data_IF_449768118534
#
_entry.id   IF_449768118534
#
_cell.length_a   1.000
_cell.length_b   1.000
_cell.length_c   1.000
_cell.angle_alpha   90.00
_cell.angle_beta   90.00
_cell.angle_gamma   90.00
#
_symmetry.space_group_name_H-M   'P 1'
#
loop_
_entity.id
_entity.type
_entity.pdbx_description
1 polymer ?
#
# COMPACT_ATOMS: atom_id res chain seq x y z
N UNK A 1 24.59 26.57 -14.45
CA UNK A 1 24.19 26.98 -13.11
C UNK A 1 24.65 28.37 -13.26
N UNK A 2 24.24 30.08 -12.87
CA UNK A 2 25.13 30.80 -12.53
C UNK A 2 25.05 31.03 -11.14
N UNK A 3 26.36 31.96 -11.43
CA UNK A 3 26.63 32.44 -9.67
C UNK A 3 25.61 33.23 -9.01
N UNK A 4 24.43 33.23 -9.56
CA UNK A 4 23.71 33.67 -8.96
C UNK A 4 22.34 33.33 -8.17
N UNK A 5 23.18 31.67 -8.55
CA UNK A 5 22.26 30.67 -8.21
C UNK A 5 20.71 30.41 -9.17
N UNK A 6 20.42 30.91 -10.29
CA UNK A 6 19.94 30.46 -10.91
C UNK A 6 20.17 29.38 -12.18
N UNK A 7 19.26 27.97 -12.24
CA UNK A 7 19.28 26.82 -13.17
C UNK A 7 18.78 26.92 -14.32
N UNK A 8 19.82 27.26 -15.86
CA UNK A 8 19.13 26.74 -16.57
C UNK A 8 19.11 25.80 -17.23
N UNK A 9 17.89 25.44 -17.66
CA UNK A 9 17.60 23.86 -17.70
C UNK A 9 17.23 23.70 -19.07
N UNK A 10 17.89 22.77 -19.68
CA UNK A 10 17.39 22.30 -21.75
C UNK A 10 17.78 20.84 -21.20
N UNK A 11 16.23 20.21 -21.59
CA UNK A 11 15.63 19.00 -21.63
C UNK A 11 15.16 18.24 -22.81
N UNK A 12 15.78 17.24 -23.15
CA UNK A 12 15.31 16.90 -24.32
C UNK A 12 14.57 15.14 -23.18
N UNK A 13 13.27 15.56 -23.56
CA UNK A 13 12.69 14.21 -23.16
C UNK A 13 11.44 13.84 -24.72
N UNK A 14 11.92 12.10 -24.59
CA UNK A 14 11.40 11.28 -25.34
C UNK A 14 9.98 10.44 -24.78
N UNK A 15 9.06 10.79 -25.60
CA UNK A 15 7.84 9.75 -24.70
C UNK A 15 7.74 8.65 -25.69
N UNK A 16 7.37 7.45 -24.96
CA UNK A 16 7.14 6.29 -26.32
C UNK A 16 5.44 6.11 -25.78
N UNK A 17 4.74 6.13 -26.90
CA UNK A 17 3.19 6.02 -27.10
C UNK A 17 2.64 5.17 -27.28
N UNK A 18 1.98 4.02 -26.26
CA UNK A 18 1.21 2.92 -26.68
C UNK A 18 -0.40 3.43 -26.68
N UNK A 19 -1.05 3.57 -27.75
CA UNK A 19 -2.60 3.83 -28.30
C UNK A 19 -1.98 5.40 -28.58
N UNK A 20 -3.37 6.38 -28.83
CA UNK A 20 -3.35 7.54 -29.38
C UNK A 20 -3.62 8.61 -28.31
N UNK A 21 -2.64 9.57 -28.31
CA UNK A 21 -2.23 10.76 -27.47
C UNK A 21 -2.63 12.13 -27.92
N UNK A 22 -3.00 13.65 -27.31
CA UNK A 22 -3.24 14.85 -28.27
C UNK A 22 -2.65 15.88 -27.35
N UNK A 23 -1.32 15.53 -26.55
CA UNK A 23 -1.04 16.28 -26.05
C UNK A 23 -0.23 15.83 -24.69
N UNK A 24 0.95 16.23 -24.08
CA UNK A 24 1.49 15.49 -22.55
C UNK A 24 1.77 16.57 -21.58
N UNK A 25 2.09 15.95 -20.24
CA UNK A 25 1.72 17.16 -19.58
C UNK A 25 3.32 17.02 -18.80
N UNK A 26 3.93 17.79 -18.18
CA UNK A 26 5.07 17.52 -16.97
C UNK A 26 5.07 18.45 -15.83
N UNK A 27 5.54 17.92 -14.60
CA UNK A 27 5.38 18.60 -13.60
C UNK A 27 6.62 18.75 -13.04
N UNK A 28 7.12 20.09 -12.42
CA UNK A 28 8.04 20.21 -11.70
C UNK A 28 8.30 20.71 -10.52
N UNK A 29 8.04 19.90 -9.45
CA UNK A 29 8.00 20.53 -8.14
C UNK A 29 9.09 21.62 -7.74
N UNK A 30 8.46 22.21 -7.02
CA UNK A 30 9.42 23.92 -7.04
C UNK A 30 9.25 23.97 -5.23
N UNK A 31 10.77 24.38 -4.39
CA UNK A 31 10.50 25.03 -3.31
C UNK A 31 10.76 26.43 -3.12
N UNK A 32 10.35 26.41 -1.82
CA UNK A 32 10.35 28.06 -1.35
C UNK A 32 11.10 28.79 -2.09
N UNK A 33 10.58 29.67 -2.90
CA UNK A 33 11.69 31.30 -3.36
C UNK A 33 11.98 30.67 -5.02
N UNK A 34 11.49 29.14 -5.37
CA UNK A 34 12.00 28.95 -6.59
C UNK A 34 10.85 29.80 -7.62
N UNK A 35 11.06 29.63 -8.57
CA UNK A 35 10.53 30.01 -10.37
C UNK A 35 10.84 29.69 -11.34
N UNK A 36 10.30 29.15 -12.19
CA UNK A 36 9.90 28.86 -13.33
C UNK A 36 10.25 30.32 -14.21
N UNK A 37 11.19 30.79 -15.12
CA UNK A 37 11.04 31.95 -16.41
C UNK A 37 11.89 31.41 -17.40
N UNK A 38 11.10 31.90 -18.84
CA UNK A 38 11.79 32.08 -20.03
C UNK A 38 11.51 30.61 -20.60
N UNK A 39 10.49 30.02 -20.12
CA UNK A 39 9.94 28.73 -20.65
C UNK A 39 9.71 28.51 -22.15
N UNK A 40 10.44 27.71 -22.90
CA UNK A 40 10.24 27.50 -24.72
C UNK A 40 9.95 25.86 -25.13
N UNK A 41 9.18 25.70 -25.25
CA UNK A 41 9.15 23.99 -25.76
C UNK A 41 9.34 23.95 -27.59
N UNK A 42 9.78 23.34 -27.94
CA UNK A 42 9.89 22.86 -29.09
C UNK A 42 9.60 20.77 -29.28
N UNK A 43 8.94 20.97 -30.63
CA UNK A 43 9.79 18.95 -30.75
C UNK A 43 10.70 18.78 -31.99
N UNK A 44 11.31 17.45 -31.69
CA UNK A 44 12.64 17.19 -32.23
C UNK A 44 12.38 17.45 -33.95
N UNK A 45 11.38 17.50 -34.28
CA UNK A 45 11.70 18.44 -36.03
C UNK A 45 11.82 20.08 -36.17
N UNK A 46 11.94 20.91 -34.85
CA UNK A 46 11.75 21.93 -34.81
C UNK A 46 11.17 22.83 -34.63
N UNK A 47 9.73 22.10 -34.57
CA UNK A 47 8.78 23.28 -34.52
C UNK A 47 8.50 23.50 -33.29
N UNK A 48 8.41 24.93 -32.52
CA UNK A 48 8.38 25.71 -31.81
C UNK A 48 6.44 25.85 -31.21
N UNK A 49 6.11 25.69 -30.00
CA UNK A 49 4.66 25.88 -29.39
C UNK A 49 4.63 26.66 -28.89
N UNK A 50 3.18 27.82 -29.14
CA UNK A 50 2.58 28.54 -28.43
C UNK A 50 2.13 29.19 -27.50
N UNK A 51 2.78 29.91 -26.15
CA UNK A 51 2.28 29.58 -25.12
C UNK A 51 0.97 30.23 -25.07
N UNK A 52 0.27 30.07 -24.50
CA UNK A 52 -1.14 30.07 -24.61
C UNK A 52 -1.81 30.49 -22.73
N UNK A 53 -2.77 30.95 -22.41
CA UNK A 53 -3.15 31.35 -21.72
C UNK A 53 -5.06 31.00 -21.33
N UNK A 54 -4.75 30.95 -20.00
CA UNK A 54 -6.43 29.63 -20.16
C UNK A 54 -6.58 28.15 -20.99
N UNK A 55 -7.66 27.89 -20.87
CA UNK A 55 -8.20 26.54 -21.51
C UNK A 55 -7.86 26.36 -23.19
N UNK A 56 -6.87 26.89 -23.58
CA UNK A 56 -6.63 26.78 -24.79
C UNK A 56 -6.13 25.63 -25.33
N UNK A 57 -6.36 24.55 -26.05
CA UNK A 57 -6.60 22.98 -25.99
C UNK A 57 -5.47 22.97 -27.59
N UNK A 58 -5.72 24.51 -28.37
CA UNK A 58 -5.07 24.22 -29.98
C UNK A 58 -4.07 23.61 -30.03
N UNK A 59 -3.81 22.46 -31.68
CA UNK A 59 -2.78 22.10 -31.12
C UNK A 59 -1.62 23.00 -31.61
N UNK A 60 -0.35 22.36 -31.30
CA UNK A 60 0.85 23.91 -31.34
C UNK A 60 0.85 24.72 -30.42
N UNK A 61 0.31 24.59 -29.49
CA UNK A 61 0.14 25.12 -27.98
C UNK A 61 0.82 24.95 -27.10
N UNK A 62 1.41 25.13 -25.89
CA UNK A 62 1.53 24.61 -24.46
C UNK A 62 0.80 25.83 -23.57
N UNK A 63 0.36 25.52 -22.22
CA UNK A 63 -0.53 26.15 -21.55
C UNK A 63 0.81 25.84 -19.87
N UNK A 64 1.19 27.09 -19.23
CA UNK A 64 2.30 27.07 -18.11
C UNK A 64 0.94 27.27 -16.68
N UNK A 65 1.40 26.35 -15.77
CA UNK A 65 0.84 26.70 -14.39
C UNK A 65 1.96 26.88 -13.71
N UNK A 66 1.86 27.78 -12.47
CA UNK A 66 2.84 28.02 -11.53
C UNK A 66 1.57 28.13 -10.63
N UNK A 67 1.66 27.17 -9.57
CA UNK A 67 1.65 27.65 -7.94
C UNK A 67 2.94 27.45 -6.84
N UNK A 68 2.64 27.61 -6.00
CA UNK A 68 4.02 28.23 -5.43
C UNK A 68 5.23 27.40 -4.87
N UNK A 69 4.46 25.47 -5.01
CA UNK A 69 5.34 24.59 -4.73
C UNK A 69 5.52 23.69 -6.18
N UNK A 70 4.83 24.37 -7.10
CA UNK A 70 4.27 23.75 -8.57
C UNK A 70 4.56 24.51 -9.57
N UNK A 71 5.49 24.28 -10.86
CA UNK A 71 5.26 24.49 -12.05
C UNK A 71 4.79 23.14 -13.14
N UNK A 72 3.85 23.59 -13.59
CA UNK A 72 3.42 22.61 -14.70
C UNK A 72 2.97 22.95 -16.04
N UNK A 73 3.44 22.26 -17.10
CA UNK A 73 3.30 23.03 -18.84
C UNK A 73 2.44 21.46 -19.58
N UNK A 74 1.37 21.87 -19.76
CA UNK A 74 0.63 20.55 -20.71
C UNK A 74 0.69 21.77 -21.94
N UNK A 75 0.93 20.87 -23.20
CA UNK A 75 1.36 21.03 -24.64
C UNK A 75 0.17 19.33 -25.32
N UNK A 76 -0.26 20.67 -26.48
CA UNK A 76 -0.77 19.57 -27.50
C UNK A 76 -0.18 19.81 -28.88
N UNK A 77 -0.51 18.53 -29.25
CA UNK A 77 0.21 18.13 -30.73
C UNK A 77 -0.75 18.32 -31.56
N UNK A 78 -0.56 19.06 -33.33
CA UNK A 78 -0.62 19.00 -34.32
C UNK A 78 -1.48 18.05 -34.76
N UNK A 79 -0.64 16.34 -34.67
CA UNK A 79 -1.31 15.42 -35.07
C UNK A 79 -1.28 14.39 -34.08
N UNK A 80 -2.27 13.54 -33.51
CA UNK A 80 -2.19 12.97 -32.66
C UNK A 80 -1.15 11.63 -32.88
N UNK A 81 -0.17 11.21 -31.48
CA UNK A 81 0.62 10.84 -31.18
C UNK A 81 0.07 8.64 -31.32
N UNK A 82 0.36 8.44 -31.95
CA UNK A 82 -0.55 7.18 -32.02
C UNK A 82 0.58 5.88 -31.96
N UNK A 83 1.03 4.63 -31.32
CA UNK A 83 2.16 3.77 -31.38
C UNK A 83 3.29 4.48 -31.46
N UNK A 84 3.66 5.50 -31.03
CA UNK A 84 5.03 5.83 -31.63
C UNK A 84 5.65 6.74 -30.74
N UNK A 85 7.00 7.22 -30.70
CA UNK A 85 8.03 7.92 -30.05
C UNK A 85 8.30 9.24 -30.78
N UNK A 86 8.18 10.32 -29.62
CA UNK A 86 8.18 11.62 -29.91
C UNK A 86 9.09 12.25 -28.77
N UNK A 87 10.08 13.31 -29.24
CA UNK A 87 11.14 13.91 -28.38
C UNK A 87 10.13 15.25 -28.31
N UNK A 88 10.40 15.96 -26.96
CA UNK A 88 10.31 17.40 -27.07
C UNK A 88 11.38 18.22 -26.26
N UNK A 89 12.24 19.16 -26.78
CA UNK A 89 13.23 20.09 -26.32
C UNK A 89 12.15 20.84 -25.28
N UNK A 90 12.88 21.09 -24.13
CA UNK A 90 12.16 22.06 -23.00
C UNK A 90 13.28 22.67 -22.93
N UNK A 91 12.91 24.12 -22.68
CA UNK A 91 14.27 25.51 -22.18
C UNK A 91 13.47 25.88 -21.27
N UNK A 92 14.20 26.39 -20.11
CA UNK A 92 13.69 27.80 -18.87
C UNK A 92 14.49 27.73 -18.09
N UNK A 93 14.31 28.65 -17.30
CA UNK A 93 15.66 28.77 -15.96
C UNK A 93 14.54 29.13 -14.67
N UNK A 94 14.94 28.17 -13.90
CA UNK A 94 14.22 28.49 -12.47
C UNK A 94 15.24 28.91 -11.70
N UNK A 95 15.19 30.02 -11.24
CA UNK A 95 15.31 30.99 -10.18
C UNK A 95 15.73 30.61 -8.79
N UNK A 96 16.46 30.89 -8.21
CA UNK A 96 16.41 30.48 -6.75
C UNK A 96 16.93 29.01 -6.85
N UNK A 97 17.31 28.08 -7.64
CA UNK A 97 17.40 26.57 -7.80
C UNK A 97 18.65 26.53 -6.43
N UNK A 98 19.92 27.04 -6.91
CA UNK A 98 20.95 27.29 -5.76
C UNK A 98 20.61 28.54 -4.49
N UNK A 99 21.04 27.51 -3.71
CA UNK A 99 21.04 28.94 -2.30
C UNK A 99 22.65 28.87 -1.60
N UNK A 100 22.64 29.62 -1.22
CA UNK A 100 23.93 30.50 -0.62
C UNK A 100 23.70 30.36 1.03
N UNK A 101 24.33 29.90 1.33
CA UNK A 101 24.37 29.52 3.36
C UNK A 101 25.49 30.89 3.52
N UNK A 102 25.39 30.66 4.84
CA UNK A 102 26.61 31.51 5.40
C UNK A 102 27.99 30.61 5.28
N UNK A 103 27.86 29.73 5.42
CA UNK A 103 28.96 28.62 5.51
C UNK A 103 28.95 27.93 4.61
N UNK A 104 28.27 27.55 3.30
CA UNK A 104 27.77 26.55 2.16
C UNK A 104 27.23 27.75 0.86
N UNK A 105 27.96 26.84 -0.44
CA UNK A 105 26.55 26.66 -1.36
C UNK A 105 25.96 25.50 -1.65
N UNK A 106 24.77 25.37 -1.87
CA UNK A 106 24.05 24.30 -2.04
C UNK A 106 23.11 24.68 -3.54
N UNK A 107 23.14 23.17 -4.71
CA UNK A 107 22.10 22.76 -5.34
C UNK A 107 21.75 21.78 -4.55
N UNK A 108 20.41 21.67 -4.61
CA UNK A 108 19.91 19.98 -4.01
C UNK A 108 18.82 20.15 -5.32
N UNK A 109 18.63 19.34 -6.23
CA UNK A 109 18.05 19.23 -7.43
C UNK A 109 17.17 18.15 -7.73
N UNK A 110 15.81 17.74 -8.21
CA UNK A 110 15.42 16.76 -8.39
C UNK A 110 15.30 16.63 -9.59
N UNK A 111 15.43 15.56 -10.85
CA UNK A 111 15.84 15.45 -12.34
C UNK A 111 14.72 14.95 -12.38
N UNK A 112 13.95 13.88 -11.71
CA UNK A 112 12.84 12.90 -12.00
C UNK A 112 12.07 13.04 -10.48
N UNK A 113 10.97 13.43 -10.51
CA UNK A 113 10.04 13.19 -9.08
C UNK A 113 9.45 11.64 -8.95
N UNK A 114 8.59 11.37 -8.00
CA UNK A 114 7.67 10.30 -7.55
C UNK A 114 6.40 10.28 -8.71
N UNK A 115 6.25 11.14 -9.75
CA UNK A 115 4.76 11.66 -10.15
C UNK A 115 5.05 10.60 -11.76
N UNK A 116 5.72 9.63 -11.67
CA UNK A 116 6.02 9.31 -12.81
C UNK A 116 5.47 7.76 -12.80
N UNK A 117 4.22 7.28 -13.64
CA UNK A 117 3.58 6.11 -13.53
C UNK A 117 4.40 5.10 -14.85
N UNK A 118 4.93 5.39 -15.19
CA UNK A 118 5.99 4.74 -15.92
C UNK A 118 7.24 4.65 -16.15
N UNK A 119 7.51 3.65 -16.77
CA UNK A 119 9.72 3.65 -16.30
C UNK A 119 9.91 4.40 -16.85
N UNK A 120 11.50 4.56 -16.81
CA UNK A 120 12.56 5.41 -17.87
C UNK A 120 13.21 4.42 -17.65
N UNK A 121 13.41 4.47 -19.21
CA UNK A 121 14.50 3.55 -19.85
C UNK A 121 16.13 3.86 -19.52
N UNK A 122 16.15 5.30 -19.63
CA UNK A 122 17.54 5.97 -19.92
C UNK A 122 17.35 7.22 -18.93
N UNK A 123 18.00 8.00 -18.20
CA UNK A 123 18.02 9.37 -17.96
C UNK A 123 19.63 9.79 -17.66
N UNK A 124 20.05 10.83 -18.37
CA UNK A 124 21.09 11.38 -18.05
C UNK A 124 21.13 13.22 -18.21
N UNK A 125 21.75 13.23 -16.93
CA UNK A 125 21.92 14.86 -16.70
C UNK A 125 23.07 15.59 -16.45
N UNK A 126 23.62 16.55 -17.13
CA UNK A 126 24.95 17.30 -17.02
C UNK A 126 24.80 18.72 -15.85
N UNK A 127 25.41 19.04 -14.97
CA UNK A 127 25.37 19.89 -14.21
C UNK A 127 26.31 20.29 -14.60
N UNK A 128 26.50 22.07 -15.41
CA UNK A 128 27.39 22.80 -15.60
C UNK A 128 27.80 23.74 -14.14
N UNK A 129 28.33 23.86 -13.33
CA UNK A 129 28.49 24.84 -12.21
C UNK A 129 29.49 26.07 -12.81
N UNK A 130 29.02 27.30 -12.13
CA UNK A 130 29.80 28.20 -12.26
C UNK A 130 30.75 27.83 -12.62
N UNK A 131 32.01 28.62 -13.43
CA UNK A 131 33.41 28.94 -13.61
C UNK A 131 34.41 28.76 -12.63
N UNK A 132 34.13 29.48 -11.47
CA UNK A 132 34.61 29.63 -10.09
C UNK A 132 34.66 28.21 -9.45
N UNK A 133 33.83 26.91 -9.93
CA UNK A 133 33.64 25.82 -9.48
C UNK A 133 34.73 24.81 -10.23
N UNK A 134 35.37 25.15 -11.45
CA UNK A 134 36.53 24.41 -11.86
C UNK A 134 37.90 23.94 -11.35
N UNK A 135 38.30 25.20 -10.34
CA UNK A 135 39.27 24.81 -9.51
C UNK A 135 39.28 24.02 -8.15
N UNK A 136 37.95 23.92 -7.93
CA UNK A 136 37.69 22.66 -6.30
C UNK A 136 38.19 21.38 -7.01
N UNK A 137 38.27 20.55 -6.28
CA UNK A 137 38.63 19.13 -5.84
C UNK A 137 37.71 18.48 -5.80
N UNK A 138 36.63 17.46 -6.08
CA UNK A 138 35.76 16.66 -6.10
C UNK A 138 36.12 16.16 -4.86
N UNK A 139 35.44 15.35 -3.89
CA UNK A 139 35.35 15.20 -2.08
C UNK A 139 35.96 15.43 -1.34
N UNK A 140 36.79 17.13 -1.74
CA UNK A 140 37.27 17.84 -0.72
C UNK A 140 36.42 19.36 -0.57
N UNK A 141 36.78 20.13 -1.90
CA UNK A 141 35.67 21.25 -1.39
C UNK A 141 34.50 21.40 -2.36
N UNK A 142 34.45 20.18 -3.35
CA UNK A 142 32.85 20.18 -4.07
C UNK A 142 32.45 18.56 -3.62
N UNK A 143 31.40 18.76 -3.11
CA UNK A 143 30.96 17.73 -2.38
C UNK A 143 29.42 17.37 -3.39
N UNK A 144 29.13 15.47 -3.81
CA UNK A 144 28.37 15.58 -4.29
C UNK A 144 27.33 14.38 -4.41
N UNK A 145 26.06 14.15 -4.19
CA UNK A 145 25.45 12.96 -3.71
C UNK A 145 24.76 12.66 -4.90
N UNK A 146 24.49 11.44 -4.93
CA UNK A 146 23.16 11.17 -5.75
C UNK A 146 22.16 10.56 -4.99
N UNK A 147 21.16 10.86 -5.11
CA UNK A 147 19.84 9.64 -4.69
C UNK A 147 18.72 9.57 -5.51
N UNK A 148 18.67 8.38 -5.47
CA UNK A 148 18.02 7.26 -6.13
C UNK A 148 18.35 6.10 -6.04
N UNK A 149 17.69 4.41 -7.38
CA UNK A 149 17.90 3.57 -7.21
C UNK A 149 19.45 2.96 -7.28
N UNK A 150 19.78 2.36 -6.66
CA UNK A 150 21.73 1.32 -6.97
C UNK A 150 21.65 1.28 -8.35
N UNK A 151 21.22 1.54 -9.01
CA UNK A 151 21.30 1.50 -10.60
C UNK A 151 22.14 3.13 -11.20
N UNK A 152 21.92 4.17 -10.28
CA UNK A 152 22.46 5.46 -10.69
C UNK A 152 23.80 5.52 -10.34
N UNK A 153 24.56 6.63 -10.95
CA UNK A 153 25.69 6.84 -10.36
C UNK A 153 25.89 8.70 -10.76
N UNK A 154 26.73 9.15 -10.09
CA UNK A 154 27.14 10.49 -10.37
C UNK A 154 28.57 10.65 -9.85
N UNK A 155 29.10 11.30 -10.78
CA UNK A 155 30.64 11.62 -11.01
C UNK A 155 30.97 12.96 -11.94
N UNK A 156 31.79 13.37 -11.37
CA UNK A 156 32.93 14.77 -11.97
C UNK A 156 33.49 14.14 -12.95
N UNK A 157 32.45 14.29 -14.33
CA UNK A 157 33.18 14.00 -15.58
C UNK A 157 34.35 15.02 -16.27
N UNK A 158 34.39 16.59 -15.80
CA UNK A 158 35.08 17.57 -16.12
C UNK A 158 35.14 18.02 -14.95
N UNK A 159 35.89 19.61 -15.26
CA UNK A 159 36.11 20.46 -14.51
C UNK A 159 34.66 21.32 -14.37
N UNK A 160 34.42 21.18 -13.28
CA UNK A 160 33.05 22.01 -12.87
C UNK A 160 31.33 21.07 -13.39
N UNK A 161 32.04 19.92 -14.37
CA UNK A 161 30.82 19.54 -14.72
C UNK A 161 30.34 18.21 -13.84
N UNK A 162 29.44 17.82 -13.35
CA UNK A 162 28.57 16.72 -12.84
C UNK A 162 27.71 16.13 -13.12
N UNK A 163 27.90 14.51 -13.67
CA UNK A 163 27.48 13.85 -14.64
C UNK A 163 26.28 12.78 -13.66
N UNK A 164 24.96 12.76 -13.87
CA UNK A 164 24.02 11.96 -13.37
C UNK A 164 23.40 11.11 -14.35
N UNK A 165 23.97 9.66 -14.04
CA UNK A 165 23.28 8.99 -15.03
C UNK A 165 22.32 7.59 -14.51
N UNK A 166 20.73 7.24 -15.02
CA UNK A 166 20.12 6.24 -14.27
C UNK A 166 19.73 5.18 -15.72
N UNK A 167 19.59 4.11 -15.71
CA UNK A 167 19.07 3.06 -16.98
C UNK A 167 17.64 2.52 -15.50
N UNK A 168 17.22 1.93 -16.26
CA UNK A 168 15.96 1.08 -16.09
C UNK A 168 15.73 1.65 -14.45
N UNK A 169 14.74 3.01 -14.59
CA UNK A 169 14.30 3.78 -13.33
C UNK A 169 12.69 2.99 -13.49
N UNK A 170 12.27 2.65 -11.94
CA UNK A 170 10.96 1.91 -12.13
C UNK A 170 10.29 3.02 -12.08
N UNK A 171 8.61 2.78 -12.02
CA UNK A 171 8.12 4.08 -12.05
C UNK A 171 7.86 4.36 -10.32
N UNK A 172 7.17 5.56 -10.31
CA UNK A 172 7.10 5.82 -9.05
C UNK A 172 8.20 6.49 -8.52
N UNK A 173 9.59 6.42 -8.87
CA UNK A 173 10.89 6.45 -8.64
C UNK A 173 11.74 7.70 -8.54
N UNK A 174 12.43 8.08 -7.34
CA UNK A 174 13.03 9.66 -8.08
C UNK A 174 14.32 9.93 -8.07
N UNK A 175 15.04 10.94 -8.99
CA UNK A 175 16.28 10.89 -9.25
C UNK A 175 16.57 12.35 -8.77
N UNK A 176 17.64 12.22 -7.32
CA UNK A 176 18.36 13.70 -6.81
C UNK A 176 19.90 14.11 -6.94
N UNK A 177 19.88 15.13 -6.96
CA UNK A 177 21.41 15.95 -7.04
C UNK A 177 21.17 16.28 -6.25
N UNK A 178 22.09 16.38 -4.90
CA UNK A 178 22.96 17.17 -4.14
C UNK A 178 24.22 17.67 -4.68
N UNK A 179 24.86 18.72 -4.24
CA UNK A 179 26.09 19.21 -4.47
C UNK A 179 26.19 20.35 -2.94
N UNK A 180 27.32 20.21 -2.43
CA UNK A 180 27.74 21.59 -1.55
C UNK A 180 29.05 22.07 -2.36
N UNK A 181 29.32 23.43 -2.16
CA UNK A 181 30.30 23.94 -2.70
C UNK A 181 30.82 24.80 -1.93
N UNK A 182 31.66 25.14 -1.78
CA UNK A 182 32.50 27.00 -1.61
C UNK A 182 31.18 28.37 -1.54
N UNK A 183 31.06 28.87 -0.45
CA UNK A 183 29.95 29.49 -0.38
C UNK A 183 30.55 31.20 -1.68
N UNK A 184 31.85 30.97 -2.17
CA UNK A 184 32.18 31.74 -3.53
C UNK A 184 31.71 31.21 -4.87
N UNK A 185 31.32 30.46 -5.23
CA UNK A 185 30.67 29.81 -6.41
C UNK A 185 29.14 30.65 -6.53
N UNK A 186 28.52 30.69 -5.55
CA UNK A 186 27.43 31.40 -5.70
C UNK A 186 27.40 32.81 -5.29
N UNK A 187 28.58 33.22 -5.38
CA UNK A 187 28.87 34.89 -4.80
C UNK A 187 28.09 35.86 -5.28
N UNK A 188 27.35 35.90 -6.20
CA UNK A 188 25.85 36.49 -6.57
C UNK A 188 24.82 36.35 -6.44
N UNK A 189 24.52 35.15 -5.57
CA UNK A 189 22.98 34.74 -4.93
C UNK A 189 23.23 35.80 -3.32
N UNK A 190 22.04 36.33 -3.17
CA UNK A 190 21.76 36.03 -1.78
C UNK A 190 22.18 35.24 -0.70
N UNK A 191 22.60 35.44 0.80
CA UNK A 191 22.67 34.62 1.23
C UNK A 191 21.40 34.52 2.27
N UNK A 192 21.15 33.06 2.60
CA UNK A 192 20.45 32.80 3.57
C UNK A 192 20.53 32.92 5.47
N UNK A 193 22.12 33.52 5.34
CA UNK A 193 22.61 33.39 6.40
C UNK A 193 22.16 32.19 7.46
N UNK A 194 21.73 31.26 6.92
CA UNK A 194 22.19 29.80 7.70
C UNK A 194 22.77 29.20 8.01
N UNK A 195 23.52 28.46 9.10
CA UNK A 195 24.70 27.27 8.67
C UNK A 195 24.45 26.12 8.61
N UNK A 196 24.56 25.76 7.56
CA UNK A 196 24.37 24.22 7.45
C UNK A 196 25.00 23.03 6.87
N UNK A 197 26.70 23.43 6.97
CA UNK A 197 27.42 22.22 6.43
C UNK A 197 27.41 21.28 6.96
N UNK A 198 27.58 21.29 8.21
CA UNK A 198 27.76 20.43 9.41
C UNK A 198 26.21 19.27 9.32
N UNK A 199 24.99 19.39 9.36
CA UNK A 199 24.23 19.00 9.32
C UNK A 199 24.05 18.37 8.24
N UNK A 200 24.23 18.71 6.96
CA UNK A 200 23.98 18.33 5.58
C UNK A 200 25.45 17.11 5.49
N UNK A 201 26.19 17.65 6.06
CA UNK A 201 27.35 15.86 6.20
C UNK A 201 26.90 15.03 6.99
N UNK A 202 26.14 15.30 8.25
CA UNK A 202 25.49 13.99 9.17
C UNK A 202 24.90 13.60 8.52
N UNK A 203 23.99 14.44 7.80
CA UNK A 203 22.26 13.64 6.79
C UNK A 203 23.07 12.94 5.78
N UNK A 204 24.07 13.69 4.54
CA UNK A 204 24.32 12.76 3.72
C UNK A 204 25.74 11.73 3.81
N UNK A 205 25.96 11.35 5.42
CA UNK A 205 26.75 10.50 6.18
C UNK A 205 25.88 9.24 6.16
N UNK A 206 24.63 9.69 7.06
CA UNK A 206 23.67 7.99 7.30
C UNK A 206 23.13 8.02 5.92
N UNK A 207 22.84 8.83 5.17
CA UNK A 207 22.23 8.56 3.96
C UNK A 207 23.55 7.16 3.21
N UNK A 208 24.82 7.60 2.88
CA UNK A 208 25.32 6.92 2.66
C UNK A 208 25.62 5.65 3.20
N UNK A 209 26.00 5.36 4.82
CA UNK A 209 25.94 4.42 5.25
C UNK A 209 24.40 3.47 5.01
N UNK A 210 23.12 3.93 4.66
CA UNK A 210 22.21 3.41 4.69
C UNK A 210 22.02 2.86 3.31
N UNK A 211 22.45 3.60 2.02
CA UNK A 211 22.59 2.92 0.50
C UNK A 211 23.65 1.73 1.08
N UNK A 212 24.73 1.76 1.82
CA UNK A 212 25.61 0.48 1.86
C UNK A 212 25.23 -0.76 2.31
N UNK A 213 24.14 -0.27 3.20
CA UNK A 213 23.31 -1.55 3.97
C UNK A 213 22.38 -2.39 2.99
N UNK A 214 21.85 -1.16 1.80
CA UNK A 214 20.95 -1.81 0.89
C UNK A 214 21.59 -2.72 -0.06
N UNK A 215 22.51 -2.18 -0.61
CA UNK A 215 23.81 -2.93 -1.29
C UNK A 215 24.43 -4.35 -0.67
N UNK A 216 24.61 -4.33 0.48
CA UNK A 216 24.63 -5.38 1.10
C UNK A 216 23.88 -6.67 1.44
N UNK A 217 22.11 -5.73 1.60
CA UNK A 217 21.28 -6.29 1.44
C UNK A 217 21.29 -7.38 0.21
N UNK A 218 21.21 -6.19 -1.10
CA UNK A 218 21.21 -6.95 -2.23
C UNK A 218 22.22 -8.16 -2.37
N UNK A 219 23.48 -8.28 -1.98
CA UNK A 219 24.13 -9.31 -2.14
C UNK A 219 24.35 -10.46 -1.33
N UNK A 220 23.56 -10.33 0.11
CA UNK A 220 23.30 -11.14 0.72
C UNK A 220 23.93 -11.32 1.78
N UNK A 221 24.48 -10.09 2.03
CA UNK A 221 25.43 -10.20 3.14
C UNK A 221 24.70 -9.31 4.65
N UNK A 222 25.48 -9.24 5.97
CA UNK A 222 25.02 -8.52 6.93
C UNK A 222 25.65 -7.25 6.77
N UNK A 223 24.90 -6.15 7.29
CA UNK A 223 25.00 -4.84 7.20
C UNK A 223 26.11 -4.56 8.25
N UNK A 224 27.09 -3.20 7.85
CA UNK A 224 28.40 -3.29 8.88
C UNK A 224 27.85 -2.35 10.01
N UNK A 225 27.07 -1.32 9.52
CA UNK A 225 26.34 -0.24 10.34
C UNK A 225 25.22 -0.01 9.79
N UNK A 226 24.57 0.22 11.03
CA UNK A 226 22.94 0.90 10.67
C UNK A 226 22.91 2.25 11.03
N UNK A 227 22.51 3.36 10.43
CA UNK A 227 22.68 4.57 10.62
C UNK A 227 21.15 5.20 11.62
N UNK A 228 20.18 4.14 11.14
CA UNK A 228 18.41 3.89 11.44
C UNK A 228 18.33 4.68 13.12
N UNK A 229 18.26 5.75 13.21
CA UNK A 229 17.87 6.07 14.50
C UNK A 229 16.54 5.71 15.27
N UNK A 230 15.92 4.72 14.37
CA UNK A 230 14.20 4.16 14.61
C UNK A 230 15.01 2.56 14.77
N UNK A 231 16.59 2.23 14.12
CA UNK A 231 16.61 0.64 14.44
C UNK A 231 16.92 -0.14 15.90
N UNK A 232 17.15 0.99 16.73
CA UNK A 232 17.23 1.09 18.27
C UNK A 232 16.14 0.83 18.77
N UNK A 233 15.11 1.35 18.25
CA UNK A 233 13.21 1.39 18.84
C UNK A 233 12.96 -0.03 18.53
N UNK A 234 12.81 -0.25 16.83
CA UNK A 234 12.39 -1.64 16.89
C UNK A 234 12.98 -2.71 17.22
N UNK A 235 14.36 -2.70 17.84
CA UNK A 235 15.21 -3.86 18.32
C UNK A 235 14.27 -4.06 19.79
N UNK A 236 14.06 -2.86 20.48
CA UNK A 236 13.44 -2.73 21.84
C UNK A 236 12.17 -2.80 21.93
N UNK A 237 11.07 -2.64 20.85
CA UNK A 237 9.74 -3.05 20.72
C UNK A 237 9.85 -4.51 20.47
N UNK A 238 10.45 -4.77 19.59
CA UNK A 238 10.64 -6.80 18.86
C UNK A 238 11.12 -7.58 20.29
N UNK A 239 11.91 -7.22 20.87
CA UNK A 239 12.45 -7.55 22.28
C UNK A 239 11.27 -7.45 23.34
N UNK A 240 10.35 -6.44 23.53
CA UNK A 240 9.14 -6.22 24.82
C UNK A 240 8.19 -7.21 23.97
N UNK A 241 7.89 -7.35 22.60
CA UNK A 241 6.74 -8.10 22.08
C UNK A 241 6.90 -9.43 22.40
N UNK A 242 8.46 -9.88 22.45
CA UNK A 242 8.88 -11.61 22.61
C UNK A 242 8.71 -12.24 23.96
N UNK A 243 9.14 -10.54 24.63
CA UNK A 243 9.24 -11.48 26.17
C UNK A 243 7.40 -11.53 26.75
N UNK A 244 6.78 -10.68 25.92
CA UNK A 244 5.14 -10.77 25.97
C UNK A 244 4.57 -12.13 25.85
N UNK A 245 4.71 -12.60 24.24
CA UNK A 245 4.77 -13.48 24.01
C UNK A 245 4.70 -14.76 24.83
N UNK A 246 6.27 -15.07 25.49
CA UNK A 246 6.51 -16.06 26.04
C UNK A 246 5.71 -15.89 27.58
N UNK A 247 5.84 -14.86 28.03
CA UNK A 247 4.83 -14.89 28.97
C UNK A 247 3.42 -15.23 29.42
N UNK A 248 2.58 -14.41 27.88
CA UNK A 248 1.28 -14.95 27.70
C UNK A 248 1.34 -16.80 27.73
N UNK A 249 2.39 -16.99 26.73
CA UNK A 249 2.09 -18.66 26.59
C UNK A 249 2.50 -19.53 27.81
N UNK A 250 3.10 -18.53 28.89
CA UNK A 250 3.84 -19.21 30.11
C UNK A 250 2.14 -18.98 31.16
N UNK A 251 1.85 -17.81 30.83
CA UNK A 251 0.26 -17.92 31.79
C UNK A 251 -0.82 -18.67 31.40
N UNK A 252 -0.53 -18.73 30.10
CA UNK A 252 -1.57 -19.86 29.39
C UNK A 252 -1.28 -21.14 29.98
N UNK A 253 -0.06 -21.71 29.92
CA UNK A 253 0.06 -23.40 29.88
C UNK A 253 -0.19 -23.28 31.44
N UNK A 254 0.46 -22.10 32.56
CA UNK A 254 -0.19 -22.76 34.24
C UNK A 254 -1.45 -22.43 34.14
N UNK A 255 -2.27 -21.59 32.87
CA UNK A 255 -3.91 -21.68 33.69
C UNK A 255 -4.70 -22.94 33.72
N UNK A 256 -4.08 -23.24 32.13
CA UNK A 256 -4.51 -24.59 31.44
C UNK A 256 -4.36 -25.97 32.71
N UNK A 257 -3.24 -25.88 33.06
CA UNK A 257 -2.52 -26.77 33.88
C UNK A 257 -3.27 -26.98 35.28
N UNK A 258 -3.88 -25.92 35.46
CA UNK A 258 -4.44 -25.41 36.77
C UNK A 258 -5.93 -25.98 37.10
N UNK A 259 -6.71 -25.25 36.02
CA UNK A 259 -7.91 -25.06 35.41
C UNK A 259 -8.40 -25.94 34.44
N UNK A 260 -7.87 -26.49 33.25
CA UNK A 260 -8.18 -26.66 32.38
C UNK A 260 -8.00 -28.41 32.44
N UNK A 261 -7.46 -28.87 33.43
CA UNK A 261 -7.41 -30.48 33.38
C UNK A 261 -9.04 -30.96 33.63
N UNK A 262 -9.44 -31.93 33.06
CA UNK A 262 -10.53 -32.87 33.33
C UNK A 262 -10.40 -33.21 34.75
N UNK A 263 -11.77 -32.67 35.25
CA UNK A 263 -11.85 -33.47 36.37
C UNK A 263 -11.93 -34.81 36.38
N UNK A 264 -11.23 -35.67 37.32
CA UNK A 264 -11.02 -37.01 37.70
C UNK A 264 -12.35 -37.49 37.61
N UNK A 265 -13.54 -38.33 37.15
CA UNK A 265 -14.32 -38.66 36.83
C UNK A 265 -14.91 -39.89 38.80
N UNK A 266 -15.22 -39.74 39.34
CA UNK A 266 -15.43 -40.53 40.56
C UNK A 266 -15.20 -41.98 39.99
N UNK A 267 -14.89 -42.70 40.87
CA UNK A 267 -14.25 -44.22 40.45
C UNK A 267 -15.68 -45.05 40.86
N UNK A 268 -16.43 -45.97 39.65
CA UNK A 268 -17.63 -45.98 40.22
C UNK A 268 -18.88 -45.33 39.22
N UNK A 269 -18.71 -44.13 38.32
CA UNK A 269 -19.49 -44.30 37.22
C UNK A 269 -19.78 -45.18 36.36
N UNK A 270 -21.07 -45.96 36.31
CA UNK A 270 -20.38 -47.13 34.87
C UNK A 270 -20.71 -46.76 33.60
N UNK A 271 -19.49 -46.86 33.02
CA UNK A 271 -19.20 -46.34 31.82
C UNK A 271 -20.50 -46.40 30.43
N UNK A 272 -21.92 -46.81 30.48
CA UNK A 272 -22.93 -47.02 30.19
C UNK A 272 -24.19 -46.48 30.96
N UNK A 273 -24.92 -45.42 30.89
CA UNK A 273 -26.27 -45.45 31.45
C UNK A 273 -27.26 -46.54 31.07
N UNK A 274 -27.73 -47.23 31.90
CA UNK A 274 -28.89 -48.49 31.76
C UNK A 274 -30.19 -47.96 31.86
N UNK A 275 -30.19 -46.70 32.54
CA UNK A 275 -31.83 -46.28 32.31
C UNK A 275 -32.04 -45.86 30.82
N UNK A 276 -33.48 -45.89 30.51
CA UNK A 276 -34.07 -45.40 29.33
C UNK A 276 -33.76 -44.14 28.87
N UNK A 277 -33.50 -43.63 27.90
CA UNK A 277 -33.65 -41.95 27.34
C UNK A 277 -34.57 -41.06 28.16
N UNK A 278 -35.09 -40.20 28.52
CA UNK A 278 -35.67 -39.26 29.15
C UNK A 278 -36.65 -39.04 28.04
N UNK A 279 -38.14 -38.67 28.12
CA UNK A 279 -38.97 -38.46 27.11
C UNK A 279 -39.07 -37.05 26.41
N UNK A 280 -37.70 -35.94 27.26
CA UNK A 280 -37.52 -34.91 26.66
C UNK A 280 -37.00 -34.73 24.71
N UNK A 281 -37.62 -33.83 24.32
CA UNK A 281 -38.01 -33.30 23.36
C UNK A 281 -36.61 -33.83 22.07
N UNK A 282 -35.80 -34.62 21.34
CA UNK A 282 -34.72 -34.63 20.71
C UNK A 282 -34.32 -33.29 20.24
N UNK A 283 -34.77 -32.52 19.62
CA UNK A 283 -33.87 -30.69 19.33
C UNK A 283 -33.88 -30.35 20.67
N UNK A 284 -34.29 -30.42 22.35
CA UNK A 284 -33.67 -29.89 23.30
C UNK A 284 -32.40 -30.33 23.65
N UNK A 285 -32.49 -31.89 23.48
CA UNK A 285 -30.80 -32.45 24.00
C UNK A 285 -30.31 -32.38 22.87
N UNK A 286 -30.44 -32.22 21.58
CA UNK A 286 -29.46 -31.57 20.74
C UNK A 286 -28.75 -30.13 21.02
N UNK A 287 -30.15 -29.09 21.25
CA UNK A 287 -29.28 -27.63 21.41
C UNK A 287 -28.62 -27.77 22.72
N UNK A 288 -28.76 -28.19 23.41
CA UNK A 288 -27.62 -28.44 25.32
C UNK A 288 -26.38 -29.20 24.67
N UNK A 289 -26.07 -30.12 23.64
CA UNK A 289 -25.22 -30.80 23.33
C UNK A 289 -24.33 -30.04 22.64
N UNK A 290 -25.05 -29.13 21.76
CA UNK A 290 -24.67 -28.17 20.69
C UNK A 290 -24.27 -27.07 20.98
N UNK A 291 -24.33 -26.71 21.93
CA UNK A 291 -23.86 -25.08 23.04
C UNK A 291 -24.59 -24.36 22.16
N UNK A 292 -25.52 -24.58 22.27
CA UNK A 292 -26.94 -23.72 21.73
C UNK A 292 -27.28 -23.19 20.28
N UNK A 293 -26.53 -24.54 19.58
CA UNK A 293 -26.60 -24.50 18.43
C UNK A 293 -28.04 -26.00 17.63
N UNK A 294 -28.12 -26.09 16.34
CA UNK A 294 -29.38 -26.58 16.52
C UNK A 294 -28.28 -27.17 14.65
N UNK A 295 -28.59 -28.46 14.45
CA UNK A 295 -28.36 -29.19 13.14
C UNK A 295 -28.89 -30.11 12.88
N UNK A 296 -28.67 -30.37 11.39
CA UNK A 296 -29.74 -31.29 10.64
C UNK A 296 -30.13 -32.58 11.60
N UNK A 297 -29.38 -33.21 12.30
CA UNK A 297 -29.98 -34.49 13.14
C UNK A 297 -30.44 -33.92 14.02
N UNK A 298 -30.96 -32.97 14.74
CA UNK A 298 -31.82 -32.39 15.58
C UNK A 298 -33.30 -32.83 14.90
N UNK A 299 -33.97 -32.36 13.46
CA UNK A 299 -34.72 -32.16 12.47
C UNK A 299 -34.82 -33.66 12.78
N UNK A 300 -33.74 -34.62 12.02
CA UNK A 300 -34.15 -35.88 11.78
C UNK A 300 -34.93 -36.72 12.89
N UNK A 301 -33.87 -36.41 14.31
CA UNK A 301 -34.46 -36.95 15.37
C UNK A 301 -35.74 -36.38 15.67
N UNK A 302 -35.94 -35.23 15.65
CA UNK A 302 -37.43 -35.50 15.90
C UNK A 302 -38.94 -35.58 14.81
N UNK A 303 -38.36 -35.66 13.93
CA UNK A 303 -39.05 -36.75 13.18
C UNK A 303 -39.82 -37.78 13.30
N UNK A 304 -38.34 -38.71 13.89
CA UNK A 304 -38.33 -39.97 14.35
C UNK A 304 -39.03 -40.14 15.57
N UNK A 305 -38.71 -39.19 16.60
CA UNK A 305 -39.44 -39.37 17.82
C UNK A 305 -41.06 -39.07 17.33
N UNK A 306 -41.45 -38.00 16.77
CA UNK A 306 -42.78 -38.11 15.89
C UNK A 306 -43.35 -39.11 15.39
N UNK A 307 -42.45 -40.44 14.62
CA UNK A 307 -43.11 -41.30 13.93
C UNK A 307 -42.95 -42.42 15.30
N UNK A 308 -42.11 -42.76 16.02
CA UNK A 308 -42.05 -43.41 17.32
C UNK A 308 -43.07 -43.42 17.93
N UNK A 309 -44.03 -41.98 18.39
CA UNK A 309 -44.96 -41.34 19.33
C UNK A 309 -46.05 -41.80 18.46
N UNK A 310 -46.36 -41.80 17.20
CA UNK A 310 -47.49 -42.41 16.55
C UNK A 310 -48.05 -41.22 15.92
N UNK A 311 -47.74 -40.13 16.03
CA UNK A 311 -47.76 -39.09 15.14
C UNK A 311 -47.77 -38.25 13.83
N UNK A 312 -46.96 -39.12 13.31
CA UNK A 312 -46.77 -39.40 11.72
C UNK A 312 -46.16 -40.92 11.72
N UNK A 313 -46.59 -41.09 10.34
CA UNK A 313 -46.44 -42.89 9.49
C UNK A 313 -45.44 -42.42 8.83
N UNK A 314 -44.33 -43.01 9.11
CA UNK A 314 -43.52 -43.16 7.49
C UNK A 314 -43.81 -44.28 6.75
N UNK A 315 -43.81 -44.17 5.58
CA UNK A 315 -44.24 -44.88 4.37
C UNK A 315 -42.87 -44.70 3.57
N UNK A 316 -42.16 -46.22 2.81
CA UNK A 316 -41.93 -45.91 1.87
C UNK A 316 -43.13 -45.82 0.48
N UNK A 317 -42.96 -44.93 -0.75
CA UNK A 317 -43.44 -44.77 -1.53
C UNK A 317 -42.41 -44.93 -2.60
N UNK A 318 -42.47 -46.08 -4.10
CA UNK A 318 -41.44 -46.15 -5.26
C UNK A 318 -42.23 -44.97 -5.98
N UNK A 319 -41.85 -44.43 -6.59
CA UNK A 319 -42.70 -43.07 -7.35
C UNK A 319 -41.29 -43.35 -8.86
N UNK A 320 -42.08 -43.60 -9.75
CA UNK A 320 -41.28 -43.73 -11.42
C UNK A 320 -41.63 -42.44 -12.06
N UNK A 321 -40.42 -41.73 -12.00
CA UNK A 321 -40.82 -40.60 -12.88
C UNK A 321 -40.19 -40.73 -14.25
N UNK A 322 -41.08 -40.91 -15.86
CA UNK A 322 -41.07 -41.27 -17.03
C UNK A 322 -39.93 -39.91 -17.48
N UNK A 323 -38.29 -40.64 -18.48
CA UNK A 323 -37.71 -39.37 -18.48
C UNK A 323 -37.58 -40.07 -20.24
N UNK A 324 -37.03 -38.90 -20.75
CA UNK A 324 -37.03 -38.84 -22.34
C UNK A 324 -36.29 -40.17 -23.13
N UNK A 325 -35.28 -41.19 -22.14
CA UNK A 325 -34.70 -42.47 -22.70
C UNK A 325 -34.75 -43.07 -21.98
N UNK A 326 -35.09 -43.10 -20.46
CA UNK A 326 -35.51 -44.17 -19.57
C UNK A 326 -35.82 -43.66 -17.91
N UNK A 327 -36.97 -44.45 -17.94
CA UNK A 327 -37.83 -44.31 -16.61
C UNK A 327 -37.09 -44.75 -15.48
N UNK A 328 -36.46 -43.35 -14.33
CA UNK A 328 -36.17 -43.51 -12.86
C UNK A 328 -37.13 -43.61 -11.88
N UNK A 329 -37.04 -44.93 -11.58
CA UNK A 329 -37.84 -45.35 -10.42
C UNK A 329 -37.19 -44.70 -8.68
N UNK A 330 -37.53 -43.81 -8.70
CA UNK A 330 -36.55 -43.33 -6.85
C UNK A 330 -37.83 -43.41 -5.74
N UNK A 331 -36.97 -44.48 -4.52
CA UNK A 331 -37.73 -44.41 -3.34
C UNK A 331 -37.52 -43.35 -2.63
N UNK A 332 -38.97 -43.22 -2.34
CA UNK A 332 -39.59 -41.87 -1.82
C UNK A 332 -40.37 -41.58 -0.34
N UNK A 333 -39.24 -41.39 0.88
CA UNK A 333 -39.92 -41.20 2.23
C UNK A 333 -41.14 -40.74 2.59
N UNK A 334 -42.65 -40.77 2.68
CA UNK A 334 -43.80 -40.14 2.43
C UNK A 334 -44.28 -40.14 3.87
N UNK A 335 -44.18 -39.24 4.18
CA UNK A 335 -44.85 -38.59 5.50
C UNK A 335 -46.02 -38.53 5.71
N UNK A 336 -47.23 -39.22 6.29
CA UNK A 336 -48.47 -39.35 6.56
C UNK A 336 -48.83 -38.68 8.05
N UNK A 337 -49.86 -37.44 8.44
CA UNK A 337 -50.47 -37.49 9.44
C UNK A 337 -50.80 -38.38 9.61
N UNK A 338 -51.32 -39.50 10.76
CA UNK A 338 -51.76 -40.56 11.33
C UNK A 338 -52.89 -39.59 12.12
N UNK A 339 -54.28 -40.07 11.80
CA UNK A 339 -55.63 -39.29 12.57
C UNK A 339 -55.84 -39.17 13.68
N UNK A 340 -55.96 -38.36 14.67
CA UNK A 340 -55.74 -38.47 16.28
C UNK A 340 -56.90 -39.39 16.51
N UNK A 341 -56.93 -40.03 17.23
CA UNK A 341 -58.21 -40.74 18.04
C UNK A 341 -59.10 -40.01 18.21
N UNK A 342 -60.19 -40.40 17.86
CA UNK A 342 -61.47 -40.02 18.82
C UNK A 342 -61.21 -40.16 19.64
N UNK A 343 -61.41 -38.55 20.84
CA UNK A 343 -61.43 -38.58 22.43
C UNK A 343 -62.56 -38.94 22.79
N UNK A 344 -63.34 -40.50 22.87
CA UNK A 344 -64.32 -40.81 23.93
C UNK A 344 -64.23 -40.58 25.04
N UNK A 345 -65.00 -39.62 25.52
CA UNK A 345 -65.36 -39.13 26.73
C UNK A 345 -65.57 -39.62 28.16
N UNK A 346 -64.89 -39.76 28.96
CA UNK A 346 -65.15 -40.25 30.47
C UNK A 346 -63.97 -39.41 31.32
N UNK A 347 -64.51 -38.19 31.94
CA UNK A 347 -63.14 -38.00 33.27
C UNK A 347 -63.22 -36.49 33.22
N UNK A 348 -63.62 -36.07 34.64
CA UNK A 348 -64.51 -34.78 35.03
C UNK A 348 -63.22 -33.42 34.81
N UNK A 349 -64.14 -32.55 34.38
CA UNK A 349 -64.10 -30.60 34.41
C UNK A 349 -62.70 -30.79 35.50
N UNK A 350 -61.51 -30.46 34.87
CA UNK A 350 -60.54 -29.68 35.68
C UNK A 350 -60.71 -28.32 35.36
N UNK A 351 -61.45 -27.29 36.11
CA UNK A 351 -61.60 -25.37 35.81
C UNK A 351 -60.33 -25.23 35.43
N UNK A 352 -60.70 -24.18 34.13
CA UNK A 352 -59.65 -23.02 34.06
C UNK A 352 -59.22 -22.29 35.45
N UNK A 353 -57.73 -22.06 35.53
CA UNK A 353 -57.57 -21.37 36.46
C UNK A 353 -56.97 -20.09 35.28
N UNK A 354 -57.39 -19.26 35.61
CA UNK A 354 -57.17 -17.54 35.47
C UNK A 354 -55.90 -17.28 35.03
N UNK A 355 -55.38 -16.34 33.85
CA UNK A 355 -54.27 -16.06 33.78
C UNK A 355 -54.42 -14.19 35.10
N UNK A 356 -53.02 -14.41 35.68
CA UNK A 356 -52.73 -13.73 36.46
C UNK A 356 -51.24 -12.46 35.69
N UNK A 357 -51.22 -11.53 35.28
CA UNK A 357 -50.54 -11.02 34.39
C UNK A 357 -49.44 -10.73 35.88
N UNK A 358 -48.13 -11.04 35.60
CA UNK A 358 -47.01 -10.62 36.60
C UNK A 358 -46.52 -9.25 35.80
N UNK A 359 -46.62 -8.16 36.66
CA UNK A 359 -46.23 -6.78 36.38
C UNK A 359 -44.48 -6.75 36.51
N UNK A 360 -44.56 -5.97 36.02
CA UNK A 360 -42.89 -5.44 35.72
C UNK A 360 -42.63 -4.38 37.29
N UNK A 361 -41.85 -4.68 37.36
CA UNK A 361 -40.91 -4.18 38.99
C UNK A 361 -39.11 -3.92 39.16
N UNK A 362 -38.77 -3.05 39.13
CA UNK A 362 -37.68 -2.53 39.56
C UNK A 362 -36.79 -3.37 39.60
#
# INVERSE_FOLDING_TARGET
MGDDGALHVHEERTFVYDGTFRGAFYTLPLRDGQAVTGFTLRDSTGVSYEGVTGDDERPGTYVLEQSGDEFSVTWFYGESATDESRTYELDYTVTGAGTRHADASQLYWQWIGTGWDVATDRMVADLTLPSTAAALTAGEDLLVWGHGPLTGTVEVVDAGVVRTEVTGLAPNTFVELRVLMPTAVLGAAASDGQEVRAEILEEEGCLAVAADADRAEARGEEPAEDCDPRAGLARVGNGVLAAGLVGAGAAWTLLFRRYGREHVLPRGLADYERELPSDDPPALVAFLLGWGSLGDDALVATIMDLARRGRIGLSREQVTRDGFFRDRTTDVLVMRRLATPRRTGSGPSRRCCSRRPATAGR
#
